data_IF_460909555569
#
_entry.id   IF_460909555569
#
_cell.length_a   1.000
_cell.length_b   1.000
_cell.length_c   1.000
_cell.angle_alpha   90.00
_cell.angle_beta   90.00
_cell.angle_gamma   90.00
#
_symmetry.space_group_name_H-M   'P 1'
#
loop_
_entity.id
_entity.type
_entity.pdbx_description
1 polymer ?
#
# COMPACT_ATOMS: atom_id res chain seq x y z
N UNK A 1 2.98 -28.04 -11.86
CA UNK A 1 2.88 -27.38 -13.01
C UNK A 1 0.81 -27.13 -13.29
N UNK A 2 0.18 -25.94 -12.98
CA UNK A 2 -1.06 -25.78 -13.09
C UNK A 2 -1.70 -24.87 -14.11
N UNK A 3 -2.56 -25.47 -15.06
CA UNK A 3 -2.94 -24.48 -16.32
C UNK A 3 -4.54 -24.30 -15.93
N UNK A 4 -4.34 -23.26 -15.87
CA UNK A 4 -6.05 -22.36 -15.83
C UNK A 4 -6.57 -21.69 -16.86
N UNK A 5 -7.64 -21.76 -16.98
CA UNK A 5 -8.78 -21.55 -18.62
C UNK A 5 -9.20 -19.72 -17.80
N UNK A 6 -9.54 -19.14 -18.78
CA UNK A 6 -10.10 -18.00 -18.37
C UNK A 6 -11.18 -18.17 -18.76
N UNK A 7 -12.51 -17.72 -17.41
CA UNK A 7 -13.76 -17.58 -17.86
C UNK A 7 -14.39 -16.73 -18.85
N UNK A 8 -15.80 -17.10 -18.62
CA UNK A 8 -16.63 -15.86 -19.34
C UNK A 8 -16.39 -14.41 -19.14
N UNK A 9 -16.33 -14.32 -17.88
CA UNK A 9 -16.03 -12.81 -17.00
C UNK A 9 -14.82 -12.34 -17.26
N UNK A 10 -13.80 -13.22 -17.50
CA UNK A 10 -12.15 -12.89 -18.25
C UNK A 10 -11.55 -12.70 -16.94
N UNK A 11 -11.90 -14.00 -15.90
CA UNK A 11 -10.82 -13.91 -14.92
C UNK A 11 -10.83 -15.31 -14.81
N UNK A 12 -9.30 -15.21 -13.94
CA UNK A 12 -8.70 -16.98 -14.11
C UNK A 12 -8.89 -17.50 -12.49
N UNK A 13 -8.64 -18.66 -12.47
CA UNK A 13 -8.89 -19.11 -11.04
C UNK A 13 -7.46 -19.41 -10.69
N UNK A 14 -7.16 -19.02 -9.18
CA UNK A 14 -5.92 -19.32 -8.55
C UNK A 14 -6.46 -20.55 -7.84
N UNK A 15 -4.85 -21.77 -8.41
CA UNK A 15 -4.47 -22.67 -7.99
C UNK A 15 -4.25 -22.69 -6.30
N UNK A 16 -5.19 -24.03 -6.51
CA UNK A 16 -5.17 -24.09 -4.48
C UNK A 16 -3.83 -23.85 -3.70
N UNK A 17 -2.75 -24.76 -4.37
CA UNK A 17 -1.77 -24.57 -4.02
C UNK A 17 -0.79 -23.02 -3.91
N UNK A 18 -0.81 -22.27 -4.43
CA UNK A 18 -0.60 -20.76 -4.92
C UNK A 18 -1.43 -20.24 -3.13
N UNK A 19 -2.70 -20.51 -3.34
CA UNK A 19 -3.63 -19.88 -2.48
C UNK A 19 -3.07 -20.28 -0.88
N UNK A 20 -2.98 -21.27 -1.00
CA UNK A 20 -2.21 -21.91 0.29
C UNK A 20 -0.56 -21.03 0.82
N UNK A 21 -0.13 -21.67 -0.26
CA UNK A 21 1.50 -20.78 -0.28
C UNK A 21 1.73 -19.86 0.36
N UNK A 22 1.22 -18.84 -0.22
CA UNK A 22 0.53 -17.14 -0.10
C UNK A 22 -0.10 -17.29 1.41
N UNK A 23 -0.59 -17.66 1.17
CA UNK A 23 -1.56 -17.64 2.45
C UNK A 23 -2.67 -16.28 2.49
N UNK A 24 -3.47 -16.98 1.25
CA UNK A 24 -4.33 -15.53 0.91
C UNK A 24 -5.45 -15.69 1.37
N UNK A 25 -6.03 -14.48 1.31
CA UNK A 25 -7.71 -14.80 2.00
C UNK A 25 -8.26 -13.73 0.50
N UNK A 26 -10.09 -13.64 1.59
CA UNK A 26 -10.40 -12.55 0.58
C UNK A 26 -10.29 -11.24 0.90
N UNK A 27 -9.94 -10.67 0.03
CA UNK A 27 -9.75 -9.35 -0.52
C UNK A 27 -8.34 -9.17 -0.22
N UNK A 28 -7.46 -10.04 -0.44
CA UNK A 28 -6.25 -9.73 -0.43
C UNK A 28 -5.98 -9.67 -2.20
N UNK A 29 -4.84 -8.95 -2.68
CA UNK A 29 -4.52 -8.47 -3.86
C UNK A 29 -3.49 -9.57 -4.53
N UNK A 30 -3.79 -9.12 -6.02
CA UNK A 30 -1.94 -9.92 -6.44
C UNK A 30 -1.71 -8.57 -7.63
N UNK A 31 -0.19 -8.36 -7.99
CA UNK A 31 0.00 -7.42 -9.09
C UNK A 31 0.36 -8.63 -9.80
N UNK A 32 0.48 -7.71 -10.81
CA UNK A 32 0.96 -8.55 -12.12
C UNK A 32 1.85 -7.76 -12.71
N UNK A 33 3.16 -8.19 -13.16
CA UNK A 33 4.53 -7.76 -14.00
C UNK A 33 4.19 -8.52 -14.83
N UNK A 34 4.44 -7.00 -15.86
CA UNK A 34 4.00 -7.45 -17.78
C UNK A 34 5.82 -7.44 -17.82
N UNK A 35 6.22 -9.00 -18.94
CA UNK A 35 7.47 -8.73 -19.12
C UNK A 35 7.62 -9.51 -20.55
N UNK A 36 7.59 -8.55 -21.51
CA UNK A 36 7.37 -8.91 -23.05
C UNK A 36 5.70 -9.95 -23.40
N UNK A 37 5.82 -11.30 -23.75
CA UNK A 37 5.27 -11.99 -24.20
C UNK A 37 4.72 -13.02 -22.29
N UNK A 38 5.47 -12.96 -21.42
CA UNK A 38 5.19 -13.42 -19.90
C UNK A 38 4.31 -12.47 -19.21
N UNK A 39 3.76 -13.01 -18.28
CA UNK A 39 3.09 -11.95 -16.76
C UNK A 39 4.01 -12.86 -15.57
N UNK A 40 4.63 -11.75 -14.66
CA UNK A 40 4.96 -12.59 -13.51
C UNK A 40 3.41 -12.01 -12.41
N UNK A 41 3.07 -12.86 -11.83
CA UNK A 41 1.81 -12.55 -10.63
C UNK A 41 3.01 -12.91 -9.45
N UNK A 42 2.60 -11.71 -8.56
CA UNK A 42 2.51 -11.66 -6.90
C UNK A 42 1.96 -11.41 -6.08
N UNK A 43 1.90 -12.12 -4.85
CA UNK A 43 0.69 -11.51 -3.69
C UNK A 43 0.46 -9.90 -2.88
N UNK A 44 0.18 -9.32 -3.02
CA UNK A 44 -0.42 -8.44 -2.15
C UNK A 44 -1.07 -8.47 -1.07
N UNK A 45 -0.49 -8.99 0.00
CA UNK A 45 -1.26 -8.95 1.20
C UNK A 45 -2.23 -7.76 1.57
N UNK A 46 -3.19 -7.19 1.97
CA UNK A 46 -4.01 -6.23 2.27
C UNK A 46 -3.29 -6.09 3.48
N UNK A 47 -2.25 -4.86 3.97
CA UNK A 47 -1.66 -4.51 5.33
C UNK A 47 -3.00 -3.65 5.40
N UNK A 48 -4.06 -3.31 6.51
CA UNK A 48 -5.04 -2.27 7.09
C UNK A 48 -3.85 -1.68 7.55
N UNK A 49 -4.38 -0.25 7.52
CA UNK A 49 -3.23 0.92 7.81
C UNK A 49 -3.64 0.96 9.46
N UNK A 50 -3.94 0.22 9.76
CA UNK A 50 -4.23 0.22 11.62
C UNK A 50 -2.76 -1.15 11.84
N UNK A 51 -2.45 -2.27 10.99
CA UNK A 51 -1.74 -2.98 10.98
C UNK A 51 -0.38 -2.46 10.65
N UNK A 52 -0.58 -0.62 10.00
CA UNK A 52 0.61 -0.58 9.44
C UNK A 52 1.11 0.37 10.51
N UNK A 53 -0.02 0.52 12.10
CA UNK A 53 0.32 1.44 12.97
C UNK A 53 1.77 0.94 13.59
N UNK A 54 2.88 2.42 13.59
CA UNK A 54 4.05 2.09 14.34
C UNK A 54 5.28 1.25 13.28
N UNK A 55 4.62 0.51 12.33
CA UNK A 55 6.15 0.16 11.37
C UNK A 55 6.59 1.48 10.50
N UNK A 56 6.54 2.42 10.34
CA UNK A 56 7.23 2.93 9.99
C UNK A 56 8.14 4.02 11.19
N UNK A 57 9.22 3.83 11.25
CA UNK A 57 10.27 4.68 11.86
C UNK A 57 10.05 5.82 11.83
N UNK A 58 10.07 7.17 12.49
CA UNK A 58 9.93 8.53 12.34
C UNK A 58 11.53 9.10 12.58
N UNK A 59 12.08 9.10 10.82
CA UNK A 59 13.31 10.00 10.89
C UNK A 59 13.84 10.58 11.43
N UNK A 60 13.07 10.91 13.10
CA UNK A 60 13.71 12.13 13.85
C UNK A 60 13.11 12.05 15.25
N UNK A 61 13.05 11.32 16.28
CA UNK A 61 12.63 11.76 17.55
C UNK A 61 11.45 12.92 17.96
N UNK A 62 10.62 12.95 17.80
CA UNK A 62 9.29 14.03 17.92
C UNK A 62 9.99 14.46 19.47
N UNK A 63 11.21 15.43 19.51
CA UNK A 63 11.77 15.97 20.69
C UNK A 63 10.92 17.04 21.66
N UNK A 64 9.87 17.53 21.18
CA UNK A 64 8.88 18.25 21.90
C UNK A 64 7.60 18.95 21.07
N UNK A 65 6.45 18.46 21.84
CA UNK A 65 5.24 18.76 21.18
C UNK A 65 5.16 20.14 21.27
N UNK A 66 5.37 21.32 21.59
CA UNK A 66 5.55 22.39 21.52
C UNK A 66 6.15 23.03 20.63
N UNK A 67 7.34 22.83 20.50
CA UNK A 67 8.26 22.88 18.86
C UNK A 67 7.26 22.74 17.47
N UNK A 68 6.76 21.76 17.96
CA UNK A 68 5.53 20.77 16.62
C UNK A 68 4.78 22.11 16.43
N UNK A 69 3.90 22.70 17.61
CA UNK A 69 2.72 23.33 17.68
C UNK A 69 3.35 24.87 17.07
N UNK A 70 4.46 25.16 17.27
CA UNK A 70 5.22 26.17 16.98
C UNK A 70 5.26 26.10 15.59
N UNK A 71 6.46 24.98 15.13
CA UNK A 71 6.17 25.31 13.31
C UNK A 71 5.15 25.26 12.63
N UNK A 72 3.71 24.23 13.23
CA UNK A 72 2.89 24.24 12.62
C UNK A 72 1.85 25.31 12.58
N UNK A 73 2.08 26.84 13.54
CA UNK A 73 1.21 28.13 13.57
C UNK A 73 2.45 28.88 12.43
N UNK A 74 3.63 28.99 12.44
CA UNK A 74 4.55 29.60 11.20
C UNK A 74 4.29 28.91 9.91
N UNK A 75 3.94 27.54 9.59
CA UNK A 75 3.49 27.12 8.69
C UNK A 75 2.08 27.56 8.12
N UNK A 76 1.19 28.04 9.14
CA UNK A 76 -0.05 28.17 8.85
C UNK A 76 -0.05 29.84 8.23
N UNK A 77 0.60 30.59 8.99
CA UNK A 77 0.35 32.25 8.52
C UNK A 77 0.96 32.39 7.34
N UNK A 78 2.41 31.49 7.04
CA UNK A 78 2.81 31.82 6.02
C UNK A 78 2.32 31.14 4.70
N UNK A 79 1.38 30.31 4.64
CA UNK A 79 0.42 30.21 3.75
C UNK A 79 -0.76 31.04 3.94
N UNK A 80 -1.18 32.22 4.53
CA UNK A 80 -2.22 32.80 4.20
C UNK A 80 -1.70 34.08 3.69
N UNK A 81 -0.60 34.39 4.07
CA UNK A 81 0.10 35.52 3.10
C UNK A 81 0.08 35.53 1.93
N UNK A 82 0.73 34.56 1.17
CA UNK A 82 0.89 33.98 -0.16
C UNK A 82 -0.22 34.22 -0.60
N UNK A 83 -1.77 34.04 0.10
CA UNK A 83 -3.24 33.77 -0.87
C UNK A 83 -3.84 35.72 -1.22
N UNK A 84 -3.36 36.59 -0.28
CA UNK A 84 -3.81 37.89 0.04
C UNK A 84 -2.68 38.67 -0.74
N UNK A 85 -1.70 38.60 -1.39
CA UNK A 85 -1.16 39.39 -1.96
C UNK A 85 -1.52 39.06 -3.77
#
# INVERSE_FOLDING_TARGET
MAIVSLSSKKQITLPAQLVHRWDLKQGDGLVFFEDGDSVRVLPIKRKSLLEMRGSVKAKQPIKDIDELRQVAREEHSSRHERKTG
#
